data_IF_660412049159
#
_entry.id   IF_660412049159
#
_cell.length_a   1.000
_cell.length_b   1.000
_cell.length_c   1.000
_cell.angle_alpha   90.00
_cell.angle_beta   90.00
_cell.angle_gamma   90.00
#
_symmetry.space_group_name_H-M   'P 1'
#
loop_
_entity.id
_entity.type
_entity.pdbx_description
1 polymer ?
#
# COMPACT_ATOMS: atom_id res chain seq x y z
N UNK A 1 11.62 11.56 -18.71
CA UNK A 1 11.38 12.53 -17.64
C UNK A 1 10.36 12.27 -16.44
N UNK A 2 11.80 12.94 -15.25
CA UNK A 2 10.91 11.85 -14.32
C UNK A 2 10.21 13.40 -13.20
N UNK A 3 9.13 12.37 -12.48
CA UNK A 3 8.31 13.06 -11.40
C UNK A 3 8.75 13.29 -10.32
N UNK A 4 8.77 13.51 -9.78
CA UNK A 4 9.24 13.94 -7.62
C UNK A 4 8.83 15.29 -7.13
N UNK A 5 8.69 14.69 -6.15
CA UNK A 5 8.07 16.27 -5.32
C UNK A 5 9.14 16.22 -3.88
N UNK A 6 9.24 17.81 -3.80
CA UNK A 6 10.20 18.06 -2.54
C UNK A 6 8.99 17.44 -1.12
N UNK A 7 10.30 17.09 0.17
CA UNK A 7 9.63 17.17 0.94
C UNK A 7 8.91 18.25 1.95
N UNK A 8 8.19 18.56 2.32
CA UNK A 8 7.53 19.19 2.89
C UNK A 8 7.98 19.63 4.30
N UNK A 9 8.42 18.71 4.90
CA UNK A 9 9.21 18.80 6.31
C UNK A 9 10.75 19.59 6.18
N UNK A 10 11.16 19.14 5.29
CA UNK A 10 12.99 18.89 4.94
C UNK A 10 13.34 19.88 4.02
N UNK A 11 12.19 19.92 3.06
CA UNK A 11 12.82 20.45 1.72
C UNK A 11 13.49 19.83 0.67
N UNK A 12 13.79 18.40 1.24
CA UNK A 12 14.78 17.53 0.19
C UNK A 12 14.02 17.25 -0.81
N UNK A 13 14.76 16.52 -1.92
CA UNK A 13 13.85 15.79 -2.85
C UNK A 13 13.55 14.40 -2.47
N UNK A 14 12.51 13.96 -3.09
CA UNK A 14 12.17 12.60 -2.55
C UNK A 14 13.37 11.62 -3.21
N UNK A 15 13.69 10.46 -2.58
CA UNK A 15 14.57 9.42 -3.17
C UNK A 15 13.29 8.43 -3.17
N UNK A 16 13.83 7.50 -3.95
CA UNK A 16 13.12 5.90 -4.47
C UNK A 16 13.64 5.36 -3.38
N UNK A 17 13.15 4.58 -2.82
CA UNK A 17 13.77 4.54 -1.28
C UNK A 17 13.02 3.30 -0.48
N UNK A 18 12.74 2.22 -1.24
CA UNK A 18 11.75 1.13 -0.71
C UNK A 18 12.98 0.40 0.12
N UNK A 19 12.63 -0.09 1.30
CA UNK A 19 13.37 -0.95 2.02
C UNK A 19 13.45 -2.02 1.42
N UNK A 20 15.01 -3.07 1.79
CA UNK A 20 15.20 -4.50 1.37
C UNK A 20 14.51 -5.06 2.18
N UNK A 21 13.02 -5.62 2.22
CA UNK A 21 12.57 -6.39 3.22
C UNK A 21 12.59 -7.89 2.93
N UNK A 22 13.52 -8.73 3.90
CA UNK A 22 13.36 -10.55 3.28
C UNK A 22 12.08 -10.90 3.14
N UNK A 23 11.59 -11.82 2.35
CA UNK A 23 10.46 -12.61 1.87
C UNK A 23 9.13 -12.18 1.20
N UNK A 24 9.73 -10.50 0.86
CA UNK A 24 8.60 -9.61 -0.05
C UNK A 24 9.56 -9.21 -1.59
N UNK A 25 8.76 -10.06 -2.57
CA UNK A 25 9.51 -10.29 -3.58
C UNK A 25 9.03 -8.90 -4.60
N UNK A 26 7.80 -8.17 -3.50
CA UNK A 26 7.31 -6.78 -4.60
C UNK A 26 7.72 -5.65 -3.46
N UNK A 27 7.86 -4.57 -3.46
CA UNK A 27 7.92 -3.25 -2.91
C UNK A 27 6.92 -2.03 -3.95
N UNK A 28 5.89 -1.96 -3.08
CA UNK A 28 5.42 -0.80 -3.71
C UNK A 28 4.95 0.75 -3.23
N UNK A 29 4.49 2.00 -4.05
CA UNK A 29 3.99 2.84 -3.44
C UNK A 29 2.72 2.73 -2.48
N UNK A 30 2.44 3.03 -1.08
CA UNK A 30 1.83 3.28 -0.04
C UNK A 30 0.79 4.91 -0.01
N UNK A 31 -0.24 4.63 -0.03
CA UNK A 31 -1.02 6.58 0.42
C UNK A 31 -0.74 7.54 -0.30
N UNK A 32 0.14 7.03 -0.85
CA UNK A 32 0.57 8.26 -2.02
C UNK A 32 0.48 8.42 -3.43
N UNK A 33 -0.65 7.55 -3.75
CA UNK A 33 -0.95 7.35 -5.26
C UNK A 33 -2.88 7.38 -4.92
N UNK A 34 -3.41 8.21 -5.14
CA UNK A 34 -5.02 8.12 -5.24
C UNK A 34 -5.47 7.77 -6.78
N UNK A 35 -6.31 6.67 -6.85
CA UNK A 35 -6.62 6.08 -7.93
C UNK A 35 -8.33 6.93 -8.61
N UNK A 36 -8.34 7.00 -9.67
CA UNK A 36 -10.01 7.38 -10.21
C UNK A 36 -10.11 6.22 -11.44
N UNK A 37 -11.36 6.22 -11.39
CA UNK A 37 -12.37 5.54 -12.89
C UNK A 37 -11.67 5.78 -13.55
N UNK A 38 -11.30 7.61 -14.02
CA UNK A 38 -11.39 8.32 -15.53
C UNK A 38 -9.94 7.76 -15.90
N UNK A 39 -9.95 7.65 -17.33
CA UNK A 39 -9.48 7.39 -18.23
C UNK A 39 -8.33 8.20 -19.19
N UNK A 40 -8.84 9.46 -19.22
CA UNK A 40 -7.92 10.29 -20.05
C UNK A 40 -7.41 11.66 -19.36
N UNK A 41 -8.99 11.95 -18.37
CA UNK A 41 -8.86 13.29 -17.78
C UNK A 41 -8.92 13.37 -16.89
N UNK A 42 -8.64 14.16 -15.47
CA UNK A 42 -8.65 14.49 -14.33
C UNK A 42 -10.28 14.75 -13.53
N UNK A 43 -10.23 13.60 -12.74
CA UNK A 43 -11.38 13.71 -12.50
C UNK A 43 -11.87 15.21 -12.07
N UNK A 44 -13.25 15.59 -11.92
CA UNK A 44 -14.00 17.22 -11.84
C UNK A 44 -14.05 17.22 -10.54
N UNK A 45 -13.94 18.19 -9.99
CA UNK A 45 -14.47 18.00 -8.13
C UNK A 45 -15.55 18.09 -8.03
N UNK A 46 -16.60 17.38 -7.20
CA UNK A 46 -17.52 17.48 -6.83
C UNK A 46 -17.65 18.97 -5.86
N UNK A 47 -19.51 19.03 -5.36
CA UNK A 47 -19.86 20.07 -4.56
C UNK A 47 -19.08 20.44 -3.36
N UNK A 48 -18.71 19.06 -2.79
CA UNK A 48 -17.65 19.65 -1.38
C UNK A 48 -16.16 19.73 -2.09
N UNK A 49 -15.68 20.28 -3.17
CA UNK A 49 -14.25 19.99 -3.38
C UNK A 49 -13.55 18.97 -3.10
N UNK A 50 -13.95 18.03 -3.18
CA UNK A 50 -13.10 16.62 -3.22
C UNK A 50 -13.43 15.75 -4.81
N UNK A 51 -13.01 14.83 -5.35
CA UNK A 51 -12.73 14.25 -6.87
C UNK A 51 -13.08 12.68 -5.86
N UNK A 52 -13.94 11.70 -6.34
CA UNK A 52 -14.20 10.13 -6.47
C UNK A 52 -12.86 9.53 -6.39
N UNK A 53 -12.76 9.08 -5.59
CA UNK A 53 -11.91 7.91 -5.50
C UNK A 53 -12.27 6.70 -6.62
N UNK A 54 -11.29 5.84 -6.70
CA UNK A 54 -11.85 4.50 -7.51
C UNK A 54 -12.19 3.42 -6.94
N UNK A 55 -13.41 3.01 -7.25
CA UNK A 55 -14.51 2.24 -6.44
C UNK A 55 -13.71 0.27 -7.15
N UNK A 56 -13.28 0.47 -8.17
CA UNK A 56 -13.16 -0.82 -9.05
C UNK A 56 -11.65 -1.07 -9.05
N UNK A 57 -11.32 -2.47 -8.73
CA UNK A 57 -9.41 -2.69 -9.05
C UNK A 57 -9.17 -2.37 -10.15
N UNK A 58 -7.86 -1.56 -10.18
CA UNK A 58 -7.17 -1.68 -11.42
C UNK A 58 -7.01 -2.68 -12.18
N UNK A 59 -7.16 -3.04 -14.05
CA UNK A 59 -7.26 -4.51 -14.30
C UNK A 59 -6.04 -4.31 -15.08
N UNK A 60 -4.95 -5.33 -15.54
CA UNK A 60 -4.28 -5.52 -16.86
C UNK A 60 -4.44 -5.34 -17.84
N UNK A 61 -4.29 -3.91 -19.29
CA UNK A 61 -4.25 -3.24 -20.06
C UNK A 61 -5.20 -2.16 -19.90
N UNK A 62 -5.71 -1.56 -18.73
CA UNK A 62 -6.24 -0.55 -18.74
C UNK A 62 -5.82 0.26 -18.57
N UNK A 63 -6.10 1.87 -19.18
CA UNK A 63 -5.59 2.94 -18.75
C UNK A 63 -6.28 3.95 -17.50
N UNK A 64 -5.26 3.73 -16.38
CA UNK A 64 -6.42 4.84 -15.82
C UNK A 64 -5.61 6.23 -15.35
N UNK A 65 -6.22 7.11 -13.95
CA UNK A 65 -5.81 8.68 -14.22
C UNK A 65 -5.35 8.20 -12.67
N UNK A 66 -4.56 8.75 -12.03
CA UNK A 66 -3.89 8.69 -10.59
C UNK A 66 -3.14 10.22 -10.63
N UNK A 67 -3.71 10.41 -9.43
CA UNK A 67 -2.96 11.52 -8.73
C UNK A 67 -1.53 10.87 -7.81
N UNK A 68 -0.28 12.14 -7.67
CA UNK A 68 0.69 11.22 -7.03
C UNK A 68 1.24 12.27 -6.36
N UNK A 69 1.55 12.03 -5.08
CA UNK A 69 2.37 12.84 -4.24
C UNK A 69 3.66 12.65 -3.65
N UNK A 70 4.24 13.17 -3.13
CA UNK A 70 5.71 12.68 -2.16
C UNK A 70 5.56 11.92 -1.29
N UNK A 71 6.00 11.17 -1.15
CA UNK A 71 7.81 10.59 -1.99
C UNK A 71 7.88 10.07 -3.32
N UNK A 72 6.37 10.13 -4.06
CA UNK A 72 6.43 9.44 -5.09
C UNK A 72 8.08 10.06 -5.98
N UNK A 73 8.46 8.92 -6.27
CA UNK A 73 10.01 9.53 -7.35
C UNK A 73 9.59 8.63 -8.22
N UNK A 74 9.33 8.69 -9.67
CA UNK A 74 9.50 7.45 -10.90
C UNK A 74 10.01 8.64 -11.78
N UNK A 75 10.55 7.74 -13.23
CA UNK A 75 10.49 7.79 -14.14
C UNK A 75 9.85 7.68 -14.98
N UNK A 76 8.91 8.07 -16.27
CA UNK A 76 8.28 7.65 -17.16
C UNK A 76 8.65 6.75 -17.96
N UNK A 77 9.95 6.31 -17.95
CA UNK A 77 10.55 5.61 -18.86
C UNK A 77 9.97 4.03 -18.42
N UNK A 78 10.34 3.92 -16.99
CA UNK A 78 10.13 3.18 -16.21
C UNK A 78 8.34 2.73 -15.10
N UNK A 79 8.62 0.96 -15.04
CA UNK A 79 7.50 0.90 -14.46
C UNK A 79 7.47 0.64 -12.93
N UNK A 80 6.53 1.24 -11.83
CA UNK A 80 6.33 1.33 -10.29
C UNK A 80 5.65 0.36 -9.97
N UNK A 81 5.27 0.01 -8.74
CA UNK A 81 4.44 -0.59 -8.20
C UNK A 81 3.82 0.27 -7.08
N UNK A 82 1.97 0.33 -6.80
CA UNK A 82 1.80 0.96 -5.75
C UNK A 82 0.52 -0.04 -5.27
N UNK A 83 -0.15 0.04 -4.10
CA UNK A 83 -1.03 -0.74 -3.46
C UNK A 83 -2.24 0.42 -4.03
N UNK A 84 -2.63 -0.58 -4.14
CA UNK A 84 -4.53 0.14 -4.41
C UNK A 84 -5.26 -0.66 -3.22
N UNK A 85 -6.07 0.71 -2.76
CA UNK A 85 -7.26 0.58 -1.53
C UNK A 85 -8.43 0.69 -2.83
N UNK A 86 -9.48 0.47 -2.90
CA UNK A 86 -11.26 0.46 -3.02
C UNK A 86 -10.92 2.43 -2.46
N UNK A 87 -12.35 2.65 -2.37
CA UNK A 87 -12.25 4.02 -2.53
C UNK A 87 -12.38 4.63 -0.69
N UNK A 88 -13.55 3.90 -0.22
CA UNK A 88 -13.13 3.92 1.30
C UNK A 88 -12.33 4.14 2.19
N UNK A 89 -11.69 3.22 1.70
CA UNK A 89 -10.26 2.60 2.76
C UNK A 89 -8.90 3.47 2.02
N UNK A 90 -9.43 4.03 0.63
CA UNK A 90 -8.39 5.02 0.14
C UNK A 90 -8.33 6.62 1.14
N UNK A 91 -9.54 6.52 1.75
CA UNK A 91 -9.98 7.71 2.30
C UNK A 91 -9.59 7.51 3.91
N UNK A 92 -9.92 6.50 4.37
CA UNK A 92 -10.37 6.33 5.80
C UNK A 92 -9.22 5.36 6.46
N UNK A 93 -8.72 4.58 5.16
CA UNK A 93 -8.08 3.10 5.99
C UNK A 93 -8.56 2.15 6.03
N UNK A 94 -8.31 0.28 6.27
CA UNK A 94 -8.83 -0.38 6.49
C UNK A 94 -9.08 -0.91 7.85
N UNK A 95 -8.74 0.08 9.23
CA UNK A 95 -9.37 0.47 10.21
C UNK A 95 -10.79 0.52 10.00
N UNK A 96 -11.60 0.94 9.08
CA UNK A 96 -12.79 1.78 9.04
C UNK A 96 -13.78 0.95 7.83
N UNK A 97 -12.97 0.32 6.73
CA UNK A 97 -13.58 -0.18 6.06
C UNK A 97 -12.84 -1.71 5.86
N UNK A 98 -12.53 -2.58 6.69
CA UNK A 98 -11.89 -3.86 6.35
C UNK A 98 -13.01 -5.20 5.27
N UNK A 99 -14.29 -4.86 4.92
CA UNK A 99 -14.33 -5.07 3.94
C UNK A 99 -13.90 -5.24 2.48
N UNK A 100 -13.21 -4.14 2.61
CA UNK A 100 -12.09 -3.60 1.43
C UNK A 100 -11.12 -4.32 0.60
N UNK A 101 -10.78 -5.00 1.89
CA UNK A 101 -9.41 -5.80 1.81
C UNK A 101 -9.34 -6.68 0.39
N UNK A 102 -10.39 -7.46 0.22
CA UNK A 102 -10.07 -8.64 -0.71
C UNK A 102 -10.36 -8.04 -2.23
N UNK A 103 -10.34 -6.54 -2.23
CA UNK A 103 -10.80 -5.89 -3.36
C UNK A 103 -9.35 -4.81 -3.45
N UNK A 104 -8.38 -4.94 -2.79
CA UNK A 104 -7.47 -4.40 -2.47
C UNK A 104 -6.48 -5.01 -3.49
N UNK A 105 -5.31 -4.27 -3.89
CA UNK A 105 -4.30 -5.18 -4.98
C UNK A 105 -2.60 -4.52 -5.07
N UNK A 106 -1.81 -5.05 -5.66
CA UNK A 106 -0.61 -4.35 -5.95
C UNK A 106 -0.68 -4.33 -7.20
N UNK A 107 -0.38 -3.18 -7.59
CA UNK A 107 -0.57 -3.08 -9.10
C UNK A 107 -0.02 -2.40 -9.64
N UNK A 108 1.59 -3.01 -10.51
CA UNK A 108 1.90 -2.87 -11.25
C UNK A 108 1.75 -1.69 -12.67
N UNK A 109 2.52 -0.02 -12.65
CA UNK A 109 1.91 0.37 -13.99
C UNK A 109 2.97 1.15 -14.35
N UNK A 110 2.87 1.93 -15.23
CA UNK A 110 3.69 2.72 -16.17
C UNK A 110 3.34 4.14 -16.91
N UNK A 111 3.88 5.08 -16.32
CA UNK A 111 3.50 6.47 -17.01
C UNK A 111 3.09 6.47 -18.57
N UNK A 112 2.34 6.75 -19.26
CA UNK A 112 2.01 6.87 -20.50
C UNK A 112 1.88 8.06 -20.37
N UNK A 113 1.38 9.33 -20.00
CA UNK A 113 1.28 11.01 -19.99
C UNK A 113 0.95 11.68 -18.67
N UNK A 114 1.56 12.68 -18.67
CA UNK A 114 1.63 14.01 -17.54
C UNK A 114 0.26 14.75 -18.42
N UNK A 115 -0.82 15.11 -17.60
CA UNK A 115 -1.96 15.67 -17.40
C UNK A 115 -1.79 16.85 -16.32
N UNK A 116 -1.31 17.20 -15.46
CA UNK A 116 -1.00 18.23 -14.71
C UNK A 116 0.02 17.68 -13.65
N UNK A 117 1.07 19.25 -13.61
CA UNK A 117 2.51 19.13 -12.73
C UNK A 117 2.14 20.38 -12.00
N UNK A 118 2.37 20.07 -10.47
CA UNK A 118 2.55 21.17 -9.60
C UNK A 118 3.79 21.38 -8.85
N UNK A 119 4.46 21.68 -7.71
CA UNK A 119 5.23 21.81 -6.43
C UNK A 119 4.55 20.48 -5.70
N UNK A 120 3.31 20.20 -5.55
CA UNK A 120 3.00 19.20 -4.23
C UNK A 120 2.52 17.75 -4.96
N UNK A 121 2.00 17.69 -6.20
CA UNK A 121 1.38 16.89 -6.99
C UNK A 121 1.40 16.61 -8.41
N UNK A 122 1.23 15.83 -8.96
CA UNK A 122 0.77 15.99 -10.26
C UNK A 122 -0.48 14.61 -10.85
N UNK A 123 -0.93 14.58 -11.49
CA UNK A 123 -1.94 13.68 -12.39
C UNK A 123 -1.72 13.46 -13.54
N UNK A 124 -1.47 11.87 -13.31
CA UNK A 124 -0.75 11.00 -14.16
C UNK A 124 -1.94 10.32 -15.24
N UNK A 125 -1.78 10.18 -16.64
CA UNK A 125 -2.61 8.51 -16.99
C UNK A 125 -1.19 7.64 -16.86
N UNK A 126 -1.72 6.48 -16.30
CA UNK A 126 -0.86 5.12 -16.46
C UNK A 126 -1.79 4.32 -16.83
N UNK A 127 -0.60 3.30 -17.26
CA UNK A 127 -0.99 1.96 -18.01
C UNK A 127 -0.95 0.68 -17.16
N UNK A 128 -2.02 0.27 -16.76
CA UNK A 128 -1.91 -0.91 -15.67
C UNK A 128 -1.43 -1.86 -16.17
N UNK A 129 0.12 -2.93 -16.02
CA UNK A 129 0.83 -3.53 -16.84
C UNK A 129 0.44 -5.08 -15.74
N UNK A 130 0.39 -5.29 -14.47
CA UNK A 130 0.02 -6.18 -13.87
C UNK A 130 -0.76 -5.95 -13.01
N UNK A 131 -1.76 -6.88 -11.95
CA UNK A 131 -2.50 -6.45 -10.53
C UNK A 131 -2.39 -7.92 -10.35
N UNK A 132 -2.07 -7.96 -8.99
CA UNK A 132 -2.17 -9.21 -7.79
C UNK A 132 -2.93 -8.36 -6.83
N UNK A 133 -4.30 -9.11 -6.47
CA UNK A 133 -5.61 -8.89 -5.61
C UNK A 133 -5.47 -9.82 -4.30
N UNK A 134 -5.42 -8.92 -3.17
CA UNK A 134 -4.90 -9.94 -2.48
C UNK A 134 -5.81 -11.29 -1.55
N UNK A 135 -6.73 -11.62 -2.40
CA UNK A 135 -7.38 -12.70 -2.68
C UNK A 135 -6.64 -14.07 -3.89
N UNK A 136 -6.58 -12.88 -4.87
CA UNK A 136 -4.79 -14.19 -5.42
C UNK A 136 -3.35 -14.63 -4.82
N UNK A 137 -3.36 -13.74 -4.03
CA UNK A 137 -1.62 -13.80 -3.59
C UNK A 137 -1.00 -15.47 -3.57
N UNK A 138 -2.04 -16.09 -2.52
CA UNK A 138 -1.74 -17.21 -2.36
C UNK A 138 -1.53 -18.33 -3.69
N UNK A 139 -2.35 -18.15 -4.79
CA UNK A 139 -1.91 -18.88 -6.04
C UNK A 139 -0.38 -18.05 -7.05
N UNK A 140 -0.60 -16.73 -6.87
CA UNK A 140 0.29 -16.04 -7.96
C UNK A 140 1.70 -15.85 -7.13
N UNK A 141 1.79 -15.71 -5.76
CA UNK A 141 3.05 -15.60 -5.06
C UNK A 141 3.67 -17.04 -4.86
N UNK A 142 4.95 -17.33 -4.41
CA UNK A 142 5.12 -18.69 -4.18
C UNK A 142 5.72 -18.15 -2.26
N UNK A 143 5.22 -19.14 -1.72
CA UNK A 143 4.94 -19.43 -0.07
C UNK A 143 6.74 -19.33 0.04
N UNK A 144 7.02 -18.67 0.98
CA UNK A 144 7.80 -18.86 1.77
C UNK A 144 7.99 -19.06 2.91
N UNK A 145 8.93 -19.56 3.66
CA UNK A 145 9.55 -19.42 5.24
C UNK A 145 9.68 -17.75 5.82
N UNK A 146 8.92 -17.54 6.89
CA UNK A 146 10.37 -16.93 7.72
C UNK A 146 11.57 -17.21 8.15
N UNK A 147 12.30 -16.23 7.52
CA UNK A 147 13.86 -16.02 7.46
C UNK A 147 13.77 -15.33 9.19
N UNK A 148 13.55 -14.56 8.83
CA UNK A 148 13.45 -13.99 10.22
C UNK A 148 12.30 -13.19 10.51
N UNK A 149 11.51 -13.10 12.38
CA UNK A 149 10.73 -12.63 12.58
C UNK A 149 10.35 -11.41 12.08
N UNK A 150 8.80 -11.13 11.37
CA UNK A 150 8.66 -9.99 11.17
C UNK A 150 8.30 -8.58 11.89
N UNK A 151 8.52 -8.68 13.14
CA UNK A 151 8.66 -8.10 14.29
C UNK A 151 9.60 -7.34 14.74
N UNK A 152 11.12 -8.12 13.87
CA UNK A 152 11.91 -7.50 14.04
C UNK A 152 12.60 -6.31 12.82
N UNK A 153 11.14 -5.96 11.37
CA UNK A 153 11.31 -5.14 10.54
C UNK A 153 10.44 -4.09 11.15
N UNK A 154 9.59 -4.16 12.02
CA UNK A 154 8.54 -3.36 12.40
C UNK A 154 8.76 -2.42 13.94
N UNK A 155 7.93 -1.04 14.21
CA UNK A 155 8.09 -0.66 14.97
C UNK A 155 7.03 -1.46 16.25
N UNK A 156 7.40 -1.64 17.17
CA UNK A 156 6.34 -1.43 18.82
C UNK A 156 5.91 -0.36 18.80
N UNK A 157 4.61 -0.29 18.90
CA UNK A 157 3.89 1.53 19.03
C UNK A 157 3.35 0.82 20.92
N UNK A 158 2.56 1.82 21.38
CA UNK A 158 2.40 1.38 22.74
C UNK A 158 0.76 1.82 22.26
N UNK A 159 0.06 1.73 21.52
CA UNK A 159 -1.20 1.46 20.70
C UNK A 159 -1.40 0.50 19.64
N UNK A 160 -1.13 -0.50 19.55
CA UNK A 160 -0.77 -1.58 18.81
C UNK A 160 -2.86 -2.15 18.42
N UNK A 161 -3.37 -2.10 16.98
CA UNK A 161 -3.98 -2.27 17.45
C UNK A 161 -4.81 -3.75 15.95
N UNK A 162 -5.33 -4.67 16.70
CA UNK A 162 -6.01 -5.86 16.02
C UNK A 162 -7.17 -5.86 15.69
N UNK A 163 -7.45 -6.08 14.08
CA UNK A 163 -8.84 -6.10 13.39
C UNK A 163 -8.77 -7.67 12.97
N UNK A 164 -9.82 -8.20 13.19
CA UNK A 164 -10.15 -9.56 12.04
C UNK A 164 -11.46 -9.02 10.99
N UNK A 165 -11.51 -10.16 10.33
CA UNK A 165 -12.84 -10.16 9.31
C UNK A 165 -12.15 -11.20 8.92
N UNK A 166 -12.95 -12.30 8.95
CA UNK A 166 -13.12 -13.84 8.14
C UNK A 166 -11.90 -14.53 8.35
N UNK A 167 -10.87 -14.95 7.57
CA UNK A 167 -9.60 -15.18 7.71
C UNK A 167 -8.73 -13.96 7.76
N UNK A 168 -9.29 -12.89 7.75
CA UNK A 168 -8.04 -12.17 7.64
C UNK A 168 -7.58 -11.28 9.33
N UNK A 169 -6.48 -11.15 9.53
CA UNK A 169 -6.21 -10.29 10.57
C UNK A 169 -5.12 -9.36 10.12
N UNK A 170 -5.78 -7.95 10.22
CA UNK A 170 -5.17 -6.74 10.31
C UNK A 170 -4.47 -6.07 11.70
N UNK A 171 -3.05 -6.05 11.63
CA UNK A 171 -2.45 -4.80 12.51
C UNK A 171 -2.32 -3.96 12.26
N UNK A 172 -2.09 -2.48 12.65
CA UNK A 172 -1.82 -1.60 13.09
C UNK A 172 -1.00 -0.87 14.35
N UNK A 173 -0.26 -0.02 13.74
CA UNK A 173 0.11 0.68 15.06
C UNK A 173 0.80 2.08 14.30
N UNK A 174 1.08 3.05 15.38
CA UNK A 174 1.59 4.38 15.13
C UNK A 174 2.08 5.11 16.27
N UNK A 175 2.94 5.99 15.89
CA UNK A 175 3.28 7.18 17.10
C UNK A 175 3.12 8.81 16.30
N UNK A 176 1.67 8.47 16.79
CA UNK A 176 0.90 10.22 16.48
C UNK A 176 1.09 10.66 14.68
N UNK A 177 0.84 9.48 14.09
CA UNK A 177 0.31 9.42 12.99
C UNK A 177 1.43 9.69 12.25
N UNK A 178 2.93 10.41 12.65
CA UNK A 178 3.99 10.68 11.58
C UNK A 178 4.75 9.51 11.49
N UNK A 179 4.93 7.77 12.16
CA UNK A 179 5.67 7.23 11.94
C UNK A 179 4.57 6.01 12.22
N UNK A 180 4.69 5.06 11.47
CA UNK A 180 3.55 3.68 11.69
C UNK A 180 3.89 2.34 11.01
N UNK A 181 3.33 1.44 11.01
CA UNK A 181 3.50 0.12 9.91
C UNK A 181 2.05 -0.70 10.29
N UNK A 182 1.76 -1.46 9.52
CA UNK A 182 0.78 -2.14 9.08
C UNK A 182 1.41 -3.70 8.61
N UNK A 183 0.56 -4.55 9.11
CA UNK A 183 0.69 -5.96 8.71
C UNK A 183 -0.86 -6.54 8.38
N UNK A 184 -1.07 -7.28 7.25
CA UNK A 184 -2.33 -8.11 6.54
C UNK A 184 -1.47 -9.89 7.05
N UNK A 185 -2.21 -10.58 7.40
CA UNK A 185 -1.81 -11.48 8.03
C UNK A 185 -3.61 -12.37 7.21
N UNK A 186 -3.14 -13.31 6.65
CA UNK A 186 -4.23 -14.43 6.09
C UNK A 186 -4.25 -15.68 6.86
N UNK A 187 -5.36 -16.48 7.47
CA UNK A 187 -5.38 -17.63 8.41
C UNK A 187 -5.81 -18.61 6.89
N UNK A 188 -5.25 -19.61 6.94
CA UNK A 188 -4.70 -20.99 5.73
C UNK A 188 -4.34 -21.71 5.95
N UNK A 189 -5.86 -22.97 6.35
CA UNK A 189 -5.90 -23.90 6.79
C UNK A 189 -4.61 -24.24 8.02
N UNK A 190 -5.04 -23.47 8.80
CA UNK A 190 -4.49 -23.24 10.49
C UNK A 190 -3.65 -23.18 10.79
N UNK A 191 -2.50 -22.51 9.58
CA UNK A 191 -1.10 -21.84 9.17
C UNK A 191 -1.44 -20.07 8.92
N UNK A 192 -0.94 -19.07 9.35
CA UNK A 192 -0.61 -17.76 9.38
C UNK A 192 0.56 -17.84 7.93
N UNK A 193 -0.18 -16.70 7.25
CA UNK A 193 0.56 -16.01 6.19
C UNK A 193 0.44 -14.45 6.33
N UNK A 194 1.84 -14.09 6.27
CA UNK A 194 1.61 -12.71 6.33
C UNK A 194 2.09 -12.32 4.74
N UNK A 195 0.76 -11.74 4.14
CA UNK A 195 0.74 -11.41 2.85
C UNK A 195 0.79 -10.10 2.46
N UNK A 196 0.45 -8.75 3.26
CA UNK A 196 1.42 -7.68 3.09
C UNK A 196 2.25 -7.12 4.18
N UNK A 197 3.02 -5.92 4.18
CA UNK A 197 3.58 -5.04 5.39
C UNK A 197 3.84 -4.09 4.52
N UNK A 198 3.46 -2.74 5.73
CA UNK A 198 3.58 -1.65 5.08
C UNK A 198 3.73 -0.83 5.91
N UNK A 199 4.86 0.38 5.86
CA UNK A 199 5.42 1.08 6.88
C UNK A 199 5.69 2.52 6.34
N UNK A 200 5.59 3.47 7.27
CA UNK A 200 4.90 4.93 6.53
C UNK A 200 6.07 6.14 7.93
N UNK A 201 6.89 7.09 6.99
CA UNK A 201 7.03 8.27 7.70
C UNK A 201 7.41 9.61 6.88
N UNK A 202 7.46 10.73 7.33
CA UNK A 202 7.45 11.60 6.44
C UNK A 202 8.34 11.61 5.22
N UNK A 203 9.43 10.41 5.03
CA UNK A 203 9.61 10.67 4.21
C UNK A 203 9.45 8.96 3.24
N UNK A 204 9.24 8.18 3.63
CA UNK A 204 8.64 6.92 3.08
C UNK A 204 7.13 6.43 3.54
N UNK A 205 6.15 5.98 2.06
CA UNK A 205 5.28 5.47 2.61
C UNK A 205 5.21 3.67 1.49
N UNK A 206 5.06 3.03 2.03
CA UNK A 206 5.93 1.89 1.56
C UNK A 206 4.57 0.89 1.94
N UNK A 207 4.56 -0.07 0.65
CA UNK A 207 3.81 -1.33 1.04
C UNK A 207 4.84 -2.79 0.37
N UNK A 208 4.75 -3.80 0.77
CA UNK A 208 5.50 -4.79 0.38
C UNK A 208 4.62 -6.13 0.61
N UNK A 209 4.61 -7.15 -0.69
CA UNK A 209 4.27 -7.58 -0.94
C UNK A 209 4.59 -9.35 -0.85
N UNK A 210 4.00 -10.24 -0.18
CA UNK A 210 4.43 -11.55 0.34
C UNK A 210 3.37 -12.60 0.32
N UNK A 211 4.41 -14.20 0.38
CA UNK A 211 3.28 -14.95 1.16
C UNK A 211 4.21 -15.58 1.87
N UNK A 212 4.22 -15.22 3.22
CA UNK A 212 5.08 -16.15 4.22
C UNK A 212 4.58 -16.54 5.18
N UNK A 213 4.87 -18.17 5.46
CA UNK A 213 4.31 -18.81 6.26
C UNK A 213 5.38 -17.78 7.70
N UNK A 214 4.10 -17.36 8.84
CA UNK A 214 4.79 -17.10 9.66
C UNK A 214 4.69 -17.69 11.50
N UNK A 215 5.75 -18.01 12.12
CA UNK A 215 6.04 -18.75 13.23
C UNK A 215 4.52 -18.39 14.21
N UNK A 216 4.09 -19.49 14.59
CA UNK A 216 3.21 -19.61 15.88
C UNK A 216 4.23 -18.50 17.05
N UNK A 217 5.18 -18.20 17.43
CA UNK A 217 5.91 -17.37 18.19
C UNK A 217 6.03 -16.03 17.72
N UNK A 218 5.95 -15.49 16.82
CA UNK A 218 5.90 -14.69 15.87
C UNK A 218 4.23 -13.61 16.22
N UNK A 219 3.66 -14.80 15.76
CA UNK A 219 2.23 -14.29 15.86
C UNK A 219 1.27 -14.19 17.33
N UNK A 220 2.06 -15.01 18.17
CA UNK A 220 1.49 -14.45 19.95
C UNK A 220 2.49 -13.23 20.09
N UNK A 221 3.52 -13.15 19.80
CA UNK A 221 4.50 -11.80 19.42
C UNK A 221 3.41 -10.81 19.12
N UNK A 222 2.93 -10.49 18.39
CA UNK A 222 2.22 -9.25 17.52
C UNK A 222 1.01 -9.41 18.49
N UNK A 223 0.28 -10.29 18.71
CA UNK A 223 -1.42 -10.18 19.34
C UNK A 223 -0.40 -10.09 20.89
N UNK A 224 0.81 -9.79 21.20
CA UNK A 224 0.96 -9.22 23.07
C UNK A 224 1.61 -7.52 22.47
N UNK A 225 1.30 -7.59 21.47
CA UNK A 225 2.02 -5.42 21.43
C UNK A 225 0.19 -5.05 21.34
N UNK A 226 -1.07 -6.09 20.79
CA UNK A 226 -2.48 -5.42 20.85
C UNK A 226 -2.48 -5.17 22.40
N UNK A 227 -2.98 -4.01 22.85
CA UNK A 227 -3.91 -3.81 23.96
C UNK A 227 -4.64 -5.00 24.27
N UNK A 228 -4.98 -5.59 25.24
CA UNK A 228 -5.85 -6.77 25.24
C UNK A 228 -7.38 -6.36 24.84
N UNK A 229 -7.95 -7.26 24.53
CA UNK A 229 -9.27 -6.79 23.86
C UNK A 229 -10.05 -7.79 25.17
#
# INVERSE_FOLDING_TARGET
>A
MNIAFKCLACGGGGKNGFREVEGFPIAAYDGVIDWSDYTDEIPPLNDNNWWMRSEETPVPGDSRVINVRHPFNESAAEAFWTLYTPACSSINGWEEHLEEIDASAFVKCQIERVLSYTEQQAWLKVKVLETITFVEVLNKTPQTEEGLPIVNNTYQFEAFDLQRLNDWMYFSGSAEGDLGNWMLIKQVDGEARLIAFGEWSFHQQCAYLGNISISDETLQTLKSWCRNI
#
